data_IF_890291444299
#
_entry.id   IF_890291444299
#
_cell.length_a   1.000
_cell.length_b   1.000
_cell.length_c   1.000
_cell.angle_alpha   90.00
_cell.angle_beta   90.00
_cell.angle_gamma   90.00
#
_symmetry.space_group_name_H-M   'P 1'
#
loop_
_entity.id
_entity.type
_entity.pdbx_description
1 polymer ?
#
# COMPACT_ATOMS: atom_id res chain seq x y z
N UNK A 1 10.84 -12.16 0.07
CA UNK A 1 9.04 -11.90 -0.10
C UNK A 1 8.46 -10.84 0.20
N UNK A 2 7.90 -10.27 -0.55
CA UNK A 2 7.47 -8.79 0.05
C UNK A 2 6.37 -9.02 1.55
N UNK A 3 6.59 -7.96 2.52
CA UNK A 3 5.97 -8.20 3.61
C UNK A 3 4.69 -7.21 3.66
N UNK A 4 3.03 -7.59 4.18
CA UNK A 4 2.38 -6.16 3.77
C UNK A 4 2.07 -5.88 5.18
N UNK A 5 2.02 -4.93 5.79
CA UNK A 5 1.94 -4.72 7.19
C UNK A 5 3.17 -4.22 8.07
N UNK A 6 4.74 -4.66 7.43
CA UNK A 6 5.62 -4.39 7.83
C UNK A 6 6.05 -2.83 7.57
N UNK A 7 5.95 -1.54 8.60
CA UNK A 7 6.12 -0.39 8.64
C UNK A 7 5.29 0.31 9.12
N UNK A 8 5.14 1.87 8.24
CA UNK A 8 3.69 2.33 8.88
C UNK A 8 2.75 2.31 8.05
N UNK A 9 2.83 1.10 7.66
CA UNK A 9 1.64 0.58 6.28
C UNK A 9 0.27 0.17 7.52
N UNK A 10 -0.92 0.33 7.51
CA UNK A 10 -2.47 -0.29 7.72
C UNK A 10 -2.89 -0.89 7.15
N UNK A 11 -3.09 -2.15 7.64
CA UNK A 11 -3.32 -3.59 6.78
C UNK A 11 -4.67 -3.83 7.50
N UNK A 12 -5.66 -3.93 6.92
CA UNK A 12 -7.05 -4.28 7.25
C UNK A 12 -7.86 -5.52 5.96
N UNK A 13 -8.57 -6.12 6.62
CA UNK A 13 -9.29 -7.64 5.44
C UNK A 13 -10.54 -7.16 5.98
N UNK A 14 -10.86 -6.11 4.61
CA UNK A 14 -12.02 -5.93 3.94
C UNK A 14 -13.25 -7.41 4.20
N UNK A 15 -12.99 -7.63 2.97
CA UNK A 15 -13.92 -9.55 3.29
C UNK A 15 -12.99 -10.31 3.01
N UNK A 16 -13.12 -11.95 3.66
CA UNK A 16 -13.11 -13.25 3.25
C UNK A 16 -13.93 -13.63 2.70
N UNK A 17 -13.78 -14.54 1.65
CA UNK A 17 -14.98 -15.42 1.07
C UNK A 17 -14.02 -17.08 1.17
N UNK A 18 -14.86 -18.07 1.62
CA UNK A 18 -14.59 -19.34 1.70
C UNK A 18 -15.03 -20.11 1.06
N UNK A 19 -14.64 -21.05 0.41
CA UNK A 19 -14.76 -22.35 -0.55
C UNK A 19 -13.86 -23.53 -0.07
N UNK A 20 -15.22 -24.08 0.20
CA UNK A 20 -15.28 -25.80 0.38
C UNK A 20 -15.11 -26.51 -0.47
N UNK A 21 -13.84 -26.97 -0.90
CA UNK A 21 -14.06 -28.08 -1.67
C UNK A 21 -14.40 -29.30 -1.59
N UNK A 22 -14.85 -29.85 -2.85
CA UNK A 22 -15.04 -30.46 -3.31
C UNK A 22 -13.96 -32.38 -3.18
N UNK A 23 -14.19 -32.61 -1.97
CA UNK A 23 -13.46 -33.60 -1.89
C UNK A 23 -14.00 -35.08 -2.26
N UNK A 24 -13.12 -35.79 -2.50
CA UNK A 24 -13.67 -37.33 -3.19
C UNK A 24 -13.58 -38.68 -1.44
N UNK A 25 -13.22 -37.92 -0.72
CA UNK A 25 -12.89 -38.99 0.47
C UNK A 25 -13.37 -38.29 1.42
N UNK A 26 -14.39 -39.08 2.41
CA UNK A 26 -15.64 -38.76 3.47
C UNK A 26 -14.62 -38.96 5.09
N UNK A 27 -13.59 -39.18 4.81
CA UNK A 27 -13.18 -39.44 6.46
C UNK A 27 -12.08 -38.39 6.80
N UNK A 28 -11.95 -37.08 5.76
CA UNK A 28 -10.97 -36.20 5.92
C UNK A 28 -11.34 -34.88 6.31
N UNK A 29 -10.83 -33.76 7.32
CA UNK A 29 -11.39 -32.46 7.18
C UNK A 29 -11.20 -32.05 6.26
N UNK A 30 -12.54 -31.11 5.32
CA UNK A 30 -12.87 -30.60 3.87
C UNK A 30 -11.55 -29.70 3.47
N UNK A 31 -11.40 -29.56 2.68
CA UNK A 31 -10.03 -28.91 2.47
C UNK A 31 -10.88 -27.22 1.86
N UNK A 32 -10.14 -26.35 2.29
CA UNK A 32 -10.83 -24.99 2.17
C UNK A 32 -9.55 -24.05 1.80
N UNK A 33 -10.31 -22.97 0.37
CA UNK A 33 -9.31 -22.06 0.22
C UNK A 33 -10.16 -20.74 0.37
N UNK A 34 -9.06 -19.63 0.70
CA UNK A 34 -9.42 -18.43 1.23
C UNK A 34 -9.30 -17.22 0.01
N UNK A 35 -10.16 -16.46 0.00
CA UNK A 35 -10.25 -15.46 -0.77
C UNK A 35 -10.04 -13.59 -0.26
N UNK A 36 -8.96 -13.62 0.26
CA UNK A 36 -9.20 -12.31 1.05
C UNK A 36 -9.12 -10.96 0.47
N UNK A 37 -10.45 -10.25 0.36
CA UNK A 37 -9.55 -8.60 0.37
C UNK A 37 -9.36 -7.68 1.01
N UNK A 38 -8.05 -7.22 0.81
CA UNK A 38 -7.41 -6.76 1.85
C UNK A 38 -7.09 -5.57 1.05
N UNK A 39 -7.10 -4.39 2.46
CA UNK A 39 -6.91 -3.36 2.23
C UNK A 39 -5.62 -2.71 2.83
N UNK A 40 -4.90 -2.06 1.87
CA UNK A 40 -3.68 -1.60 2.44
C UNK A 40 -3.57 0.06 2.49
N UNK A 41 -3.63 0.50 3.47
CA UNK A 41 -3.80 1.77 3.94
C UNK A 41 -2.05 2.42 3.99
N UNK A 42 -1.84 3.11 3.65
CA UNK A 42 -0.27 4.06 3.73
C UNK A 42 -0.23 5.35 3.84
N UNK A 43 0.11 6.40 3.08
CA UNK A 43 0.45 7.68 3.82
C UNK A 43 0.60 7.93 4.93
N UNK A 44 1.35 9.37 5.90
CA UNK A 44 1.12 9.87 7.02
C UNK A 44 -0.05 10.51 7.07
N UNK A 45 -0.93 10.08 8.33
CA UNK A 45 -1.85 11.31 8.59
C UNK A 45 -1.17 12.64 9.24
N UNK A 46 -1.78 13.55 8.95
CA UNK A 46 -0.84 15.24 9.06
C UNK A 46 -0.39 14.89 11.22
N UNK A 47 -1.28 15.04 12.11
CA UNK A 47 -1.03 14.62 13.41
C UNK A 47 0.04 14.23 13.64
N UNK A 48 0.40 12.72 12.86
CA UNK A 48 1.66 12.36 12.90
C UNK A 48 2.40 13.17 12.42
N UNK A 49 2.38 13.07 11.05
CA UNK A 49 3.52 13.99 10.83
C UNK A 49 4.56 14.87 11.54
N UNK A 50 3.28 16.01 12.27
CA UNK A 50 3.18 16.97 13.20
C UNK A 50 4.48 16.41 14.05
N UNK A 51 3.81 15.37 15.05
CA UNK A 51 4.71 14.57 15.91
C UNK A 51 5.67 14.43 15.83
N UNK A 52 6.17 13.97 14.28
CA UNK A 52 7.56 13.70 14.13
C UNK A 52 8.21 15.05 13.72
N UNK A 53 7.86 15.82 12.99
CA UNK A 53 8.90 17.29 13.44
C UNK A 53 8.57 17.65 14.56
N UNK A 54 7.88 17.62 15.62
CA UNK A 54 8.48 18.17 16.99
C UNK A 54 9.24 17.09 17.85
N UNK A 55 9.74 15.64 17.21
CA UNK A 55 10.83 15.04 17.58
C UNK A 55 12.10 15.60 17.03
N UNK A 56 12.01 15.90 15.83
CA UNK A 56 13.08 16.42 14.68
C UNK A 56 14.06 17.58 15.73
N UNK A 57 15.39 17.54 15.53
CA UNK A 57 16.44 18.49 16.62
C UNK A 57 17.21 19.38 15.51
N UNK A 58 17.28 19.11 13.88
CA UNK A 58 18.30 19.47 12.68
C UNK A 58 17.04 21.19 12.47
N UNK A 59 17.72 21.90 11.80
CA UNK A 59 17.28 23.57 11.74
C UNK A 59 16.69 23.33 10.36
N UNK A 60 17.00 22.63 9.35
CA UNK A 60 16.50 21.79 8.07
C UNK A 60 15.52 20.76 8.54
N UNK A 61 15.27 19.90 9.50
CA UNK A 61 13.70 19.51 9.42
C UNK A 61 12.53 20.28 9.40
N UNK A 62 11.42 19.87 8.92
CA UNK A 62 9.94 19.82 8.81
C UNK A 62 9.38 19.89 7.35
N UNK A 63 8.65 20.51 8.01
CA UNK A 63 7.59 20.71 6.36
C UNK A 63 8.19 21.52 5.19
N UNK A 64 7.95 21.10 3.84
CA UNK A 64 8.38 21.63 2.48
C UNK A 64 7.10 21.41 1.72
N UNK A 65 7.32 22.55 0.94
CA UNK A 65 5.87 23.05 0.06
C UNK A 65 6.63 22.81 -1.77
N UNK A 66 5.81 21.44 -2.98
CA UNK A 66 6.72 22.21 -3.68
C UNK A 66 6.68 23.10 -4.69
N UNK A 67 8.20 23.84 -4.92
CA UNK A 67 7.92 25.07 -5.97
C UNK A 67 7.46 24.81 -7.35
N UNK A 68 6.95 23.96 -7.88
CA UNK A 68 6.21 23.69 -8.76
C UNK A 68 4.79 24.51 -9.13
N UNK A 69 4.85 25.63 -9.97
CA UNK A 69 3.43 26.43 -10.15
C UNK A 69 2.58 25.75 -11.39
N UNK A 70 1.75 24.70 -11.12
CA UNK A 70 0.55 24.68 -11.30
C UNK A 70 -0.40 24.39 -10.62
N UNK A 71 -1.49 25.10 -10.96
CA UNK A 71 -2.82 25.43 -10.59
C UNK A 71 -3.54 24.26 -9.62
N UNK A 72 -2.73 22.92 -9.78
CA UNK A 72 -3.54 22.00 -9.05
C UNK A 72 -2.30 20.78 -8.38
N UNK A 73 -1.02 21.53 -8.00
CA UNK A 73 -0.17 20.68 -7.54
C UNK A 73 0.94 21.43 -6.44
N UNK A 74 0.15 21.67 -5.22
CA UNK A 74 0.86 21.54 -4.06
C UNK A 74 0.88 20.22 -3.35
N UNK A 75 1.88 19.57 -3.45
CA UNK A 75 2.79 18.54 -3.27
C UNK A 75 3.35 18.89 -2.02
N UNK A 76 2.91 18.99 -0.47
CA UNK A 76 3.20 19.01 1.02
C UNK A 76 4.24 17.40 0.85
N UNK A 77 5.17 17.65 1.84
CA UNK A 77 6.40 16.62 2.25
C UNK A 77 6.74 16.91 3.64
N UNK A 78 7.33 16.23 4.06
CA UNK A 78 7.98 16.62 5.32
C UNK A 78 9.51 15.54 5.22
N UNK A 79 10.56 16.47 5.41
CA UNK A 79 11.48 16.11 5.48
C UNK A 79 12.58 16.18 6.73
N UNK A 80 12.87 15.04 6.90
CA UNK A 80 13.58 15.10 8.71
C UNK A 80 14.86 14.27 8.09
N UNK A 81 15.92 14.98 8.43
CA UNK A 81 17.45 14.56 7.98
C UNK A 81 17.97 12.79 8.83
N UNK A 82 18.61 12.39 8.36
CA UNK A 82 19.39 11.16 9.15
C UNK A 82 20.70 11.26 9.23
N UNK A 83 21.73 10.66 9.82
CA UNK A 83 22.84 10.40 10.24
C UNK A 83 23.21 9.15 9.56
N UNK A 84 22.46 8.42 9.00
CA UNK A 84 22.55 7.04 8.43
C UNK A 84 23.82 7.01 7.34
N UNK A 85 25.04 6.55 8.05
CA UNK A 85 26.32 5.92 7.76
C UNK A 85 25.63 4.91 6.36
N UNK A 86 25.27 5.56 5.67
CA UNK A 86 25.40 4.90 4.13
C UNK A 86 26.22 4.29 3.42
N UNK A 87 26.52 3.30 2.94
CA UNK A 87 27.79 2.59 2.74
C UNK A 87 26.80 2.70 1.01
N UNK A 88 26.45 4.07 0.94
CA UNK A 88 26.70 4.05 -1.09
C UNK A 88 28.09 4.36 -1.09
N UNK A 89 28.92 3.80 -1.75
CA UNK A 89 30.35 3.67 -2.49
C UNK A 89 30.42 5.53 -3.54
N UNK A 90 29.64 6.66 -3.31
CA UNK A 90 30.22 7.60 -3.47
C UNK A 90 29.45 8.35 -2.83
N UNK A 91 29.05 8.70 -1.57
CA UNK A 91 28.19 9.75 -1.01
C UNK A 91 29.70 9.98 0.43
N UNK A 92 29.95 11.09 0.06
CA UNK A 92 31.38 11.85 1.12
C UNK A 92 30.74 11.81 2.16
N UNK A 93 31.93 11.54 3.39
CA UNK A 93 31.66 11.29 4.57
C UNK A 93 30.35 12.47 5.44
N UNK A 94 29.85 13.52 4.72
CA UNK A 94 29.80 14.78 5.30
C UNK A 94 28.11 15.12 4.97
N UNK A 95 27.80 14.28 3.84
CA UNK A 95 26.70 15.18 3.09
C UNK A 95 25.36 14.28 3.85
N UNK A 96 24.40 15.36 4.35
CA UNK A 96 22.98 15.25 5.31
C UNK A 96 21.87 14.91 4.46
N UNK A 97 21.16 13.75 4.73
CA UNK A 97 20.52 12.95 3.95
C UNK A 97 18.82 13.41 4.72
N UNK A 98 18.05 13.06 3.55
CA UNK A 98 16.29 13.21 4.43
C UNK A 98 15.84 12.40 3.87
N UNK A 99 15.18 11.82 4.97
CA UNK A 99 13.76 10.69 4.75
C UNK A 99 12.55 11.73 4.31
N UNK A 100 12.00 11.51 3.50
CA UNK A 100 10.96 12.04 3.06
C UNK A 100 9.86 11.47 3.28
N UNK A 101 8.93 12.56 4.28
CA UNK A 101 7.82 11.50 4.32
C UNK A 101 6.35 12.40 3.58
N UNK A 102 5.70 11.39 2.72
CA UNK A 102 4.47 11.80 2.12
C UNK A 102 2.70 11.80 2.43
N UNK A 103 1.63 12.37 2.51
CA UNK A 103 0.84 12.03 2.90
C UNK A 103 -0.03 10.91 2.13
N UNK A 104 0.48 11.04 0.85
CA UNK A 104 0.06 9.59 0.19
C UNK A 104 1.05 8.32 0.31
N UNK A 105 1.87 8.56 0.43
CA UNK A 105 3.04 6.96 0.21
C UNK A 105 3.25 6.64 1.67
N UNK A 106 3.38 7.26 2.78
CA UNK A 106 4.47 7.50 3.73
C UNK A 106 5.61 7.80 3.37
N UNK A 107 6.64 7.59 4.20
CA UNK A 107 7.86 6.98 4.17
C UNK A 107 8.34 6.78 3.14
N UNK A 108 9.24 7.43 2.05
CA UNK A 108 9.96 7.15 0.89
C UNK A 108 11.14 6.46 1.28
N UNK A 109 11.16 5.13 0.30
CA UNK A 109 12.38 4.63 0.20
C UNK A 109 13.65 5.03 -0.10
N UNK A 110 13.67 5.97 -0.90
CA UNK A 110 14.83 6.84 -1.41
C UNK A 110 15.14 8.19 -0.61
N UNK A 111 15.97 8.29 0.02
CA UNK A 111 16.49 9.34 0.77
C UNK A 111 17.16 10.68 -0.28
N UNK A 112 16.84 11.45 0.16
CA UNK A 112 16.94 12.96 -0.56
C UNK A 112 18.80 13.72 -0.29
N UNK A 113 19.42 14.76 -0.42
CA UNK A 113 20.00 15.46 -0.26
C UNK A 113 19.21 16.59 0.20
N UNK A 114 20.21 17.53 0.74
CA UNK A 114 19.22 18.67 1.22
C UNK A 114 19.59 19.64 -0.11
N UNK A 115 20.34 19.81 -0.85
CA UNK A 115 20.27 20.14 -2.27
C UNK A 115 19.40 20.11 -3.26
N UNK A 116 19.12 18.59 -3.34
CA UNK A 116 17.98 18.14 -4.16
C UNK A 116 16.57 18.69 -3.42
N UNK A 117 16.16 18.73 -2.28
CA UNK A 117 15.26 19.36 -1.30
C UNK A 117 14.68 20.57 -1.83
N UNK A 118 15.97 21.53 -1.40
CA UNK A 118 15.66 22.84 -1.74
C UNK A 118 15.76 23.25 -2.85
N UNK A 119 16.23 22.70 -4.13
CA UNK A 119 15.69 22.65 -5.50
C UNK A 119 14.14 22.29 -6.10
N UNK A 120 13.85 21.50 -5.33
CA UNK A 120 12.40 20.91 -5.51
C UNK A 120 11.21 21.48 -4.98
N UNK A 121 11.81 21.94 -3.73
CA UNK A 121 10.92 22.13 -2.60
C UNK A 121 11.08 23.33 -1.87
N UNK A 122 10.03 24.24 -1.43
CA UNK A 122 10.37 25.46 -0.09
C UNK A 122 10.27 25.41 1.35
N UNK A 123 10.62 25.56 2.36
CA UNK A 123 10.52 25.09 3.64
C UNK A 123 9.40 26.02 4.38
N UNK A 124 8.58 25.47 4.86
CA UNK A 124 7.14 26.35 4.94
C UNK A 124 6.88 25.83 6.55
N UNK A 125 5.89 26.69 7.14
CA UNK A 125 5.81 26.14 8.61
C UNK A 125 4.26 25.10 8.51
N UNK A 126 4.14 24.63 9.81
CA UNK A 126 3.27 23.17 9.55
C UNK A 126 1.45 23.63 9.95
N UNK A 127 1.19 25.16 9.84
CA UNK A 127 0.12 25.46 9.65
C UNK A 127 -0.37 26.02 8.52
N UNK A 128 0.47 26.27 7.71
CA UNK A 128 0.63 26.58 6.33
C UNK A 128 0.52 25.41 5.34
N UNK A 129 0.79 24.01 5.63
CA UNK A 129 0.71 22.82 4.77
C UNK A 129 -0.18 21.82 5.39
N UNK A 130 -0.93 22.21 6.71
CA UNK A 130 -1.95 21.31 6.82
C UNK A 130 -3.27 21.39 5.92
N UNK A 131 -3.59 22.33 5.31
CA UNK A 131 -4.60 22.16 4.70
C UNK A 131 -4.45 20.92 3.42
N UNK A 132 -3.29 21.41 2.83
CA UNK A 132 -3.09 21.14 1.33
C UNK A 132 -2.63 19.58 1.82
N UNK A 133 -1.95 19.37 2.65
CA UNK A 133 -1.46 17.63 3.26
C UNK A 133 -2.81 16.98 3.48
N UNK A 134 -4.01 17.48 4.70
CA UNK A 134 -5.03 16.20 4.47
C UNK A 134 -6.19 16.43 3.30
N UNK A 135 -6.26 17.83 2.74
CA UNK A 135 -6.74 17.13 1.15
C UNK A 135 -6.08 16.30 0.23
N UNK A 136 -4.32 16.22 0.01
CA UNK A 136 -3.77 15.39 -0.51
C UNK A 136 -3.79 14.29 -0.08
N UNK A 137 -4.06 13.98 1.34
CA UNK A 137 -4.12 12.72 1.89
C UNK A 137 -5.61 11.68 1.88
N UNK A 138 -6.69 12.92 2.06
CA UNK A 138 -7.86 12.31 1.63
C UNK A 138 -7.98 12.08 0.04
N UNK A 139 -8.01 13.01 -1.10
CA UNK A 139 -8.17 12.82 -2.47
C UNK A 139 -7.37 11.29 -2.61
N UNK A 140 -5.84 11.29 -2.15
CA UNK A 140 -5.31 10.03 -2.92
C UNK A 140 -5.76 8.73 -2.37
N UNK A 141 -6.81 8.78 -0.98
CA UNK A 141 -7.21 7.61 -1.01
C UNK A 141 -8.32 6.97 -2.31
N UNK A 142 -8.72 7.35 -3.11
CA UNK A 142 -9.27 6.69 -4.41
C UNK A 142 -8.91 7.35 -5.77
N UNK A 143 -8.04 8.45 -5.41
CA UNK A 143 -7.51 9.07 -6.83
C UNK A 143 -5.92 9.11 -6.89
N UNK A 144 -5.15 8.52 -8.24
CA UNK A 144 -4.37 8.87 -8.33
C UNK A 144 -3.49 10.43 -8.12
N UNK A 145 -1.69 10.19 -7.98
CA UNK A 145 -1.29 11.12 -7.82
C UNK A 145 -1.32 12.08 -9.40
N UNK A 146 -1.51 11.03 -10.49
CA UNK A 146 -1.80 12.06 -12.26
C UNK A 146 -2.75 12.94 -11.77
N UNK A 147 -4.01 12.24 -11.43
CA UNK A 147 -5.38 13.42 -11.40
C UNK A 147 -4.89 14.23 -10.73
N UNK A 148 -4.28 14.12 -9.17
CA UNK A 148 -4.02 15.30 -8.59
C UNK A 148 -3.07 16.58 -9.34
N UNK A 149 -2.01 15.60 -9.89
CA UNK A 149 -1.19 16.56 -10.38
C UNK A 149 -1.85 16.90 -11.88
N UNK A 150 -2.51 16.39 -12.57
CA UNK A 150 -2.18 16.77 -14.26
C UNK A 150 -3.66 16.99 -14.40
N UNK A 151 -5.10 16.67 -13.28
CA UNK A 151 -6.41 17.10 -13.88
C UNK A 151 -6.30 15.48 -14.16
N UNK A 152 -5.93 14.92 -14.83
CA UNK A 152 -6.59 13.65 -15.35
C UNK A 152 -5.44 12.26 -14.96
N UNK A 153 -5.76 11.15 -15.69
CA UNK A 153 -4.87 10.12 -15.61
C UNK A 153 -3.94 9.55 -16.77
N UNK A 154 -3.32 9.68 -17.65
CA UNK A 154 -2.73 8.73 -18.99
C UNK A 154 -3.43 7.17 -18.81
N UNK A 155 -3.38 6.53 -17.60
CA UNK A 155 -3.46 5.42 -17.44
C UNK A 155 -5.02 4.82 -18.13
N UNK A 156 -5.90 5.76 -17.36
CA UNK A 156 -7.26 5.60 -16.75
C UNK A 156 -7.95 6.26 -18.53
N UNK A 157 -7.09 7.23 -18.85
CA UNK A 157 -7.42 7.58 -20.11
C UNK A 157 -7.13 6.87 -21.30
N UNK A 158 -6.23 5.78 -21.19
CA UNK A 158 -6.00 4.89 -22.32
C UNK A 158 -6.45 3.50 -22.03
N UNK A 159 -6.65 2.93 -20.36
CA UNK A 159 -7.97 1.82 -20.77
C UNK A 159 -8.58 2.49 -19.50
N UNK A 160 -10.02 2.83 -19.58
CA UNK A 160 -11.23 2.60 -19.06
C UNK A 160 -11.34 1.90 -17.45
N UNK A 161 -10.97 0.61 -18.02
CA UNK A 161 -10.90 -0.71 -17.15
C UNK A 161 -10.07 -0.89 -16.33
N UNK A 162 -8.82 -0.19 -16.44
CA UNK A 162 -7.34 -0.15 -15.93
C UNK A 162 -7.50 0.69 -14.61
N UNK A 163 -7.60 0.38 -13.25
CA UNK A 163 -7.65 1.41 -12.27
C UNK A 163 -6.17 1.69 -12.08
N UNK A 164 -6.36 3.45 -12.30
CA UNK A 164 -4.17 3.61 -11.67
C UNK A 164 -4.26 3.75 -10.38
N UNK A 165 -3.05 2.90 -9.69
CA UNK A 165 -2.37 2.65 -8.24
C UNK A 165 -1.48 3.37 -7.98
N UNK A 166 -1.06 4.43 -8.70
CA UNK A 166 0.33 5.21 -8.42
C UNK A 166 -0.26 6.52 -7.63
N UNK A 167 0.19 6.15 -6.36
CA UNK A 167 0.45 7.48 -5.26
C UNK A 167 -1.18 6.58 -4.76
N UNK A 168 -2.03 5.88 -4.99
CA UNK A 168 -3.04 5.81 -3.67
C UNK A 168 -2.45 5.77 -2.72
N UNK A 169 -2.89 6.23 -1.76
CA UNK A 169 -2.99 5.63 -0.22
C UNK A 169 -3.49 4.46 0.44
N UNK A 170 -4.91 4.14 -0.73
CA UNK A 170 -5.70 2.64 -0.23
C UNK A 170 -5.17 1.90 -1.36
N UNK A 171 -5.01 1.11 -1.10
CA UNK A 171 -4.59 -0.03 -2.30
C UNK A 171 -5.38 -1.55 -1.59
N UNK A 172 -6.45 -1.92 -2.84
CA UNK A 172 -6.95 -3.29 -2.53
C UNK A 172 -5.99 -4.56 -3.48
N UNK A 173 -5.47 -5.53 -2.33
CA UNK A 173 -4.99 -6.49 -3.04
C UNK A 173 -6.03 -8.14 -2.61
N UNK A 174 -6.18 -8.81 -3.92
CA UNK A 174 -6.78 -10.20 -3.50
C UNK A 174 -6.10 -10.93 -3.10
N UNK A 175 -5.97 -12.28 -2.05
CA UNK A 175 -5.23 -13.17 -1.62
C UNK A 175 -5.71 -14.19 -1.41
N UNK A 176 -4.99 -15.16 -2.52
CA UNK A 176 -5.98 -16.57 -2.16
C UNK A 176 -4.98 -17.19 -1.38
N UNK A 177 -5.31 -17.71 -0.21
CA UNK A 177 -4.61 -18.83 0.60
C UNK A 177 -5.47 -20.28 1.64
N UNK A 178 -4.74 -21.05 1.81
CA UNK A 178 -5.11 -22.37 2.35
C UNK A 178 -4.84 -23.76 1.68
N UNK A 179 -5.66 -24.50 1.15
CA UNK A 179 -5.57 -25.38 0.74
C UNK A 179 -4.97 -25.19 -0.82
N UNK A 180 -4.31 -23.90 -1.28
CA UNK A 180 -4.53 -23.67 -2.76
C UNK A 180 -4.04 -24.64 -3.60
N UNK A 181 -3.08 -25.33 -3.05
CA UNK A 181 -2.43 -26.56 -3.70
C UNK A 181 -3.35 -27.61 -4.45
N UNK A 182 -4.23 -27.67 -3.70
CA UNK A 182 -5.45 -28.49 -4.19
C UNK A 182 -5.73 -28.41 -5.58
N UNK A 183 -6.07 -26.80 -6.22
CA UNK A 183 -6.39 -26.23 -7.28
C UNK A 183 -5.46 -25.97 -8.15
N UNK A 184 -4.13 -26.14 -7.83
CA UNK A 184 -2.74 -25.54 -8.73
C UNK A 184 -3.37 -25.91 -9.95
N UNK A 185 -3.52 -27.18 -10.31
CA UNK A 185 -3.57 -27.21 -12.42
C UNK A 185 -4.71 -26.51 -12.91
N UNK A 186 -5.85 -26.08 -12.26
CA UNK A 186 -6.68 -25.06 -13.01
C UNK A 186 -6.31 -23.80 -13.04
N UNK A 187 -5.67 -23.63 -11.78
CA UNK A 187 -5.27 -22.57 -11.08
C UNK A 187 -3.94 -21.72 -12.39
N UNK A 188 -2.60 -22.69 -13.08
CA UNK A 188 -1.99 -22.26 -14.06
C UNK A 188 -2.90 -21.73 -15.13
N UNK A 189 -3.78 -22.55 -15.86
CA UNK A 189 -4.35 -22.05 -16.35
C UNK A 189 -5.10 -20.36 -16.85
N UNK A 190 -5.19 -19.60 -15.09
CA UNK A 190 -5.89 -18.57 -15.10
C UNK A 190 -4.09 -17.46 -14.91
N UNK A 191 -3.60 -17.83 -14.16
CA UNK A 191 -2.73 -17.17 -14.07
C UNK A 191 -1.55 -16.80 -14.80
N UNK A 192 -1.07 -15.55 -14.95
CA UNK A 192 0.24 -15.66 -15.88
C UNK A 192 1.09 -16.31 -15.72
N UNK A 193 1.63 -16.93 -16.39
CA UNK A 193 3.50 -17.59 -15.95
C UNK A 193 4.14 -16.53 -15.00
N UNK A 194 4.51 -17.07 -14.39
CA UNK A 194 6.01 -16.69 -13.43
C UNK A 194 5.50 -15.49 -12.64
N UNK A 195 4.53 -15.19 -12.46
CA UNK A 195 3.98 -13.96 -11.51
C UNK A 195 2.75 -14.37 -9.93
N UNK A 196 3.01 -15.69 -9.59
CA UNK A 196 3.01 -16.05 -8.44
C UNK A 196 3.13 -15.39 -7.61
N UNK A 197 2.96 -14.29 -6.69
CA UNK A 197 4.13 -13.67 -5.60
C UNK A 197 3.46 -14.30 -4.36
N UNK A 198 4.09 -15.17 -3.81
CA UNK A 198 3.97 -15.06 -2.43
C UNK A 198 3.86 -14.55 -1.35
N UNK A 199 2.86 -13.89 -0.53
CA UNK A 199 3.03 -12.92 0.70
C UNK A 199 2.53 -12.93 2.05
N UNK A 200 3.07 -12.91 3.08
CA UNK A 200 2.81 -12.75 4.56
C UNK A 200 2.26 -11.36 4.67
N UNK A 201 1.15 -11.74 5.44
CA UNK A 201 0.13 -10.09 5.66
C UNK A 201 -0.33 -10.51 6.82
N UNK A 202 0.28 -9.43 8.07
CA UNK A 202 -0.21 -8.73 9.44
C UNK A 202 -1.09 -8.11 9.36
N UNK A 203 -2.70 -8.24 9.59
CA UNK A 203 -3.88 -7.53 9.95
C UNK A 203 -3.19 -5.59 11.58
N UNK A 204 -3.22 -4.73 10.79
CA UNK A 204 -3.33 -3.85 11.79
C UNK A 204 -4.79 -4.39 13.06
N UNK A 205 -4.26 -4.26 14.26
CA UNK A 205 -5.30 -4.20 15.27
C UNK A 205 -6.11 -3.08 15.07
N UNK A 206 -7.45 -3.27 15.04
CA UNK A 206 -8.41 -1.96 15.20
C UNK A 206 -8.23 -1.18 16.66
N UNK A 207 -7.70 0.22 16.28
CA UNK A 207 -7.29 0.74 18.05
C UNK A 207 -8.57 0.48 18.98
N UNK A 208 -8.56 -0.07 19.52
CA UNK A 208 -9.63 0.18 20.47
C UNK A 208 -10.01 -1.36 21.03
N UNK A 209 -10.04 -3.40 20.41
CA UNK A 209 -9.77 -4.19 20.85
C UNK A 209 -8.66 -4.65 21.09
N UNK A 210 -8.68 -5.53 22.09
CA UNK A 210 -7.16 -6.89 22.24
C UNK A 210 -7.44 -7.73 21.18
N UNK A 211 -8.10 -7.69 19.69
CA UNK A 211 -7.72 -8.33 18.70
C UNK A 211 -6.76 -8.78 18.32
N UNK A 212 -6.35 -9.82 18.87
CA UNK A 212 -5.16 -10.93 18.06
C UNK A 212 -4.94 -10.05 16.53
N UNK A 213 -3.95 -9.99 16.33
CA UNK A 213 -3.52 -9.49 14.76
C UNK A 213 -3.24 -10.98 14.00
N UNK A 214 -4.41 -11.07 13.07
CA UNK A 214 -4.49 -11.65 11.89
C UNK A 214 -3.53 -12.04 11.28
N UNK A 215 -2.94 -13.32 10.93
CA UNK A 215 -1.94 -13.46 10.15
C UNK A 215 -1.75 -14.46 9.16
N UNK A 216 -2.16 -13.88 7.57
CA UNK A 216 -2.20 -14.35 6.60
C UNK A 216 -0.76 -15.08 5.94
N UNK A 217 -0.94 -16.00 4.98
CA UNK A 217 0.11 -16.39 4.42
C UNK A 217 -0.79 -16.80 2.52
N UNK A 218 -0.61 -16.54 1.64
CA UNK A 218 -1.15 -16.46 0.78
C UNK A 218 -0.37 -16.07 -0.74
N UNK A 219 -0.82 -15.65 -1.71
CA UNK A 219 -0.83 -15.41 -3.47
C UNK A 219 -1.32 -14.31 -3.58
N UNK A 220 -0.77 -13.59 -4.14
CA UNK A 220 -1.81 -12.33 -4.62
C UNK A 220 -2.16 -12.64 -5.78
N UNK A 221 -3.38 -12.56 -6.48
CA UNK A 221 -3.93 -13.01 -7.45
C UNK A 221 -4.04 -10.97 -8.01
N UNK A 222 -3.52 -11.49 -9.54
CA UNK A 222 -3.83 -10.35 -10.10
C UNK A 222 -5.29 -9.39 -10.23
N UNK A 223 -6.04 -8.27 -10.84
CA UNK A 223 -7.16 -8.10 -10.47
C UNK A 223 -7.71 -8.46 -11.72
N UNK A 224 -6.98 -8.38 -12.95
CA UNK A 224 -7.65 -8.96 -13.88
C UNK A 224 -8.25 -10.65 -14.38
N UNK A 225 -7.48 -11.52 -13.09
CA UNK A 225 -7.82 -12.79 -13.20
C UNK A 225 -8.83 -13.20 -12.20
N UNK A 226 -9.23 -12.07 -11.82
CA UNK A 226 -9.94 -12.55 -10.30
C UNK A 226 -11.29 -12.57 -10.64
N UNK A 227 -12.22 -12.43 -11.46
CA UNK A 227 -12.99 -12.94 -12.07
C UNK A 227 -13.63 -14.60 -12.31
N UNK A 228 -12.43 -15.01 -13.71
CA UNK A 228 -12.36 -16.50 -13.95
C UNK A 228 -11.70 -17.36 -12.63
N UNK A 229 -10.88 -16.94 -11.88
CA UNK A 229 -10.77 -17.40 -10.51
C UNK A 229 -11.95 -17.82 -9.79
N UNK A 230 -12.59 -16.61 -9.67
CA UNK A 230 -13.64 -16.84 -9.06
C UNK A 230 -14.47 -18.01 -9.16
N UNK A 231 -14.95 -17.55 -10.62
CA UNK A 231 -15.87 -18.81 -11.32
C UNK A 231 -15.11 -20.21 -10.76
N UNK A 232 -14.07 -20.55 -11.01
CA UNK A 232 -13.07 -21.73 -11.25
C UNK A 232 -13.40 -22.30 -9.42
N UNK A 233 -13.40 -21.35 -8.73
CA UNK A 233 -13.37 -21.52 -6.94
C UNK A 233 -14.82 -21.87 -6.60
N UNK A 234 -15.86 -21.47 -7.40
CA UNK A 234 -16.85 -22.04 -7.11
C UNK A 234 -17.99 -23.12 -7.79
N UNK A 235 -16.92 -23.19 -9.11
CA UNK A 235 -17.12 -24.76 -9.48
C UNK A 235 -16.92 -25.62 -9.08
N UNK A 236 -15.53 -25.63 -8.28
CA UNK A 236 -14.84 -26.60 -7.42
C UNK A 236 -15.35 -26.54 -6.15
N UNK A 237 -15.86 -26.44 -5.25
CA UNK A 237 -16.89 -25.96 -4.07
C UNK A 237 -18.00 -26.50 -4.17
N UNK A 238 -18.84 -26.76 -2.88
CA UNK A 238 -19.65 -27.75 -1.92
C UNK A 238 -20.34 -26.63 -1.70
N UNK A 239 -19.33 -25.87 -0.89
CA UNK A 239 -20.41 -24.26 -0.05
C UNK A 239 -19.45 -23.42 -0.19
N UNK A 240 -20.04 -22.44 0.22
CA UNK A 240 -19.26 -20.80 -0.19
C UNK A 240 -20.36 -19.82 1.52
N UNK A 241 -19.31 -19.52 2.03
CA UNK A 241 -19.24 -18.78 3.00
C UNK A 241 -19.00 -17.28 3.11
N UNK A 242 -19.08 -16.34 3.96
CA UNK A 242 -18.23 -15.06 4.31
C UNK A 242 -18.06 -15.26 6.04
N UNK A 243 -16.61 -15.22 6.19
CA UNK A 243 -16.01 -15.02 7.22
C UNK A 243 -16.26 -13.22 7.58
N UNK A 244 -17.18 -13.10 8.84
CA UNK A 244 -17.19 -11.63 9.85
C UNK A 244 -15.58 -11.71 9.96
N UNK A 245 -15.61 -9.93 9.43
CA UNK A 245 -14.05 -9.15 9.72
C UNK A 245 -13.90 -9.30 11.62
#
# INVERSE_FOLDING_TARGET
MPNLGTGEETVSVEKTQVFVLQTVQTNTTPLQVELHQIVVQRGLAFSKAVQLEEQSMNLDDGFYMSNENRPYCRLPILALSTTANVNLGSIRKSEQLFRIYRPNTGLQQRYETLESLRKKYEKVLSTQVQAYWDELYNKTATSCIHVIRQGHCPISSSNPQQTCEVGLRSRRFFVLSGSVLALWSPMERILPEGKIQMIRIKTTPPNNNQSIPLKIVGCIIPKRCLQDLVHLLEESSKHKYFKSA
#
